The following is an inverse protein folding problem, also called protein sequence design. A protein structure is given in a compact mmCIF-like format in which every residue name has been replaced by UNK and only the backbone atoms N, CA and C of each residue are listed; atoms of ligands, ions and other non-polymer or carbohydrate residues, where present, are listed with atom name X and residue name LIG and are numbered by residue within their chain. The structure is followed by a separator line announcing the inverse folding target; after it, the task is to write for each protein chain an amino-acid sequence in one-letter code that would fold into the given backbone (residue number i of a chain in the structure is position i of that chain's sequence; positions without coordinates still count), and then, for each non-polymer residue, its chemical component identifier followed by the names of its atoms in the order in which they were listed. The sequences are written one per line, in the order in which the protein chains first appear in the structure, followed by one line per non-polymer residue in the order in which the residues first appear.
data_IF_388834429243
#
_entry.id   IF_388834429243
#
_cell.length_a   1.000
_cell.length_b   1.000
_cell.length_c   1.000
_cell.angle_alpha   90.00
_cell.angle_beta   90.00
_cell.angle_gamma   90.00
#
_symmetry.space_group_name_H-M   'P 1'
#
loop_
_entity.id
_entity.type
_entity.pdbx_description
1 polymer ?
#
# COMPACT_ATOMS: atom_id res chain seq x y z
N UNK A 1 40.56 14.58 21.46
CA UNK A 1 39.16 13.71 22.18
C UNK A 1 37.58 14.07 21.34
N UNK A 2 37.89 14.67 20.08
CA UNK A 2 36.76 15.85 19.84
C UNK A 2 36.08 14.78 18.68
N UNK A 3 37.11 14.03 18.08
CA UNK A 3 36.69 13.33 16.32
C UNK A 3 35.38 12.64 16.48
N UNK A 4 35.06 11.81 17.69
CA UNK A 4 34.03 10.34 17.99
C UNK A 4 32.68 11.20 17.87
N UNK A 5 32.46 12.96 18.83
CA UNK A 5 31.61 13.07 18.78
C UNK A 5 30.73 13.98 17.55
N UNK A 6 31.97 14.21 17.14
CA UNK A 6 31.38 14.68 15.76
C UNK A 6 30.70 13.43 14.44
N UNK A 7 30.73 12.85 14.35
CA UNK A 7 30.29 11.57 13.58
C UNK A 7 29.30 10.98 14.59
N UNK A 8 29.10 10.87 15.39
CA UNK A 8 27.89 10.35 16.21
C UNK A 8 27.10 11.45 15.78
N UNK A 9 27.26 12.84 15.97
CA UNK A 9 26.59 13.72 15.94
C UNK A 9 25.76 13.64 14.46
N UNK A 10 26.48 13.82 13.37
CA UNK A 10 26.54 13.56 11.72
C UNK A 10 25.40 12.63 11.74
N UNK A 11 25.67 11.48 11.83
CA UNK A 11 25.10 10.01 12.17
C UNK A 11 23.35 10.08 12.63
N UNK A 12 23.50 10.84 13.95
CA UNK A 12 21.96 10.93 14.54
C UNK A 12 21.43 12.24 13.81
N UNK A 13 21.42 13.38 13.24
CA UNK A 13 20.82 14.09 11.90
C UNK A 13 20.85 13.24 10.91
N UNK A 14 21.63 12.90 10.26
CA UNK A 14 20.93 11.60 8.85
C UNK A 14 19.59 10.46 9.19
N UNK A 15 20.20 10.07 10.60
CA UNK A 15 18.80 9.22 10.83
C UNK A 15 17.57 9.85 11.29
N UNK A 16 17.47 11.06 12.05
CA UNK A 16 16.69 11.64 12.14
C UNK A 16 16.20 12.32 10.85
N UNK A 17 16.41 12.38 9.45
CA UNK A 17 16.59 12.98 7.74
C UNK A 17 15.75 11.45 7.67
N UNK A 18 16.06 10.80 8.06
CA UNK A 18 15.68 9.25 7.42
C UNK A 18 14.26 8.93 7.66
N UNK A 19 13.56 8.69 9.54
CA UNK A 19 13.17 9.01 10.22
C UNK A 19 11.91 9.41 9.85
N UNK A 20 12.24 11.12 9.45
CA UNK A 20 11.59 11.97 9.03
C UNK A 20 10.80 11.41 7.42
N UNK A 21 11.80 11.41 6.61
CA UNK A 21 10.98 10.88 5.28
C UNK A 21 10.09 9.48 5.30
N UNK A 22 10.55 8.82 6.15
CA UNK A 22 9.89 7.24 6.34
C UNK A 22 8.63 7.71 6.78
N UNK A 23 8.59 8.63 8.19
CA UNK A 23 7.74 8.88 8.53
C UNK A 23 6.65 9.69 7.47
N UNK A 24 7.01 10.64 6.84
CA UNK A 24 6.28 11.58 5.78
C UNK A 24 5.89 10.11 4.69
N UNK A 25 6.68 9.73 4.19
CA UNK A 25 6.18 7.86 2.98
C UNK A 25 4.64 7.48 3.71
N UNK A 26 5.20 7.07 5.34
CA UNK A 26 4.00 6.12 5.79
C UNK A 26 2.71 7.04 5.82
N UNK A 27 2.48 8.45 6.37
CA UNK A 27 1.47 8.90 6.02
C UNK A 27 0.41 9.10 4.54
N UNK A 28 2.00 9.10 3.25
CA UNK A 28 1.26 9.03 1.99
C UNK A 28 0.39 7.66 1.97
N UNK A 29 1.40 6.44 2.39
CA UNK A 29 0.69 5.34 2.33
C UNK A 29 -0.52 4.89 3.22
N UNK A 30 -0.86 5.48 3.90
CA UNK A 30 -1.76 5.39 5.04
C UNK A 30 -2.43 5.80 4.58
N UNK A 31 -2.78 7.07 3.71
CA UNK A 31 -3.99 7.30 3.15
C UNK A 31 -4.15 7.13 1.92
N UNK A 32 -3.22 6.52 0.80
CA UNK A 32 -3.70 5.39 -0.19
C UNK A 32 -4.31 4.25 0.09
N UNK A 33 -4.19 3.91 1.54
CA UNK A 33 -4.61 2.72 1.70
C UNK A 33 -5.76 2.77 2.46
N UNK A 34 -6.40 3.85 2.95
CA UNK A 34 -7.62 4.12 2.94
C UNK A 34 -8.85 4.61 2.07
N UNK A 35 -8.01 5.19 0.48
CA UNK A 35 -8.41 5.23 -0.19
C UNK A 35 -8.91 3.88 -0.87
N UNK A 36 -8.00 3.09 -1.22
CA UNK A 36 -7.84 1.88 -2.02
C UNK A 36 -9.16 1.08 -1.02
N UNK A 37 -8.89 0.97 0.21
CA UNK A 37 -10.10 0.35 0.66
C UNK A 37 -11.58 0.82 0.80
N UNK A 38 -11.67 2.10 0.50
CA UNK A 38 -12.65 3.20 0.39
C UNK A 38 -13.22 2.46 -1.02
N UNK A 39 -12.12 2.34 -1.96
CA UNK A 39 -13.02 1.84 -3.69
C UNK A 39 -12.91 0.35 -3.35
N UNK A 40 -12.55 -0.32 -2.93
CA UNK A 40 -12.62 -1.82 -2.88
C UNK A 40 -14.08 -1.84 -2.46
N UNK A 41 -14.50 -1.41 -1.18
CA UNK A 41 -15.65 -1.39 -0.44
C UNK A 41 -17.04 -0.75 -1.56
N UNK A 42 -16.44 0.07 -2.31
CA UNK A 42 -17.66 0.23 -3.18
C UNK A 42 -17.99 -0.08 -3.89
N UNK A 43 -16.80 -0.73 -4.97
CA UNK A 43 -16.96 -1.47 -6.07
C UNK A 43 -17.50 -3.11 -5.45
N UNK A 44 -17.55 -3.52 -4.01
CA UNK A 44 -17.93 -4.55 -3.43
C UNK A 44 -19.12 -4.16 -3.46
N UNK A 45 -20.41 -3.31 -2.99
CA UNK A 45 -21.38 -3.09 -2.93
C UNK A 45 -22.22 -2.93 -3.77
N UNK A 46 -21.30 -2.18 -5.33
CA UNK A 46 -21.93 -2.25 -6.18
C UNK A 46 -22.26 -3.57 -6.70
N UNK A 47 -21.12 -4.24 -6.70
CA UNK A 47 -21.10 -5.66 -7.12
C UNK A 47 -22.45 -6.56 -6.41
N UNK A 48 -22.30 -6.38 -5.29
CA UNK A 48 -23.69 -6.99 -4.40
C UNK A 48 -25.05 -6.48 -5.08
N UNK A 49 -24.99 -5.21 -5.35
CA UNK A 49 -26.29 -4.31 -5.64
C UNK A 49 -26.67 -4.65 -7.26
N UNK A 50 -25.86 -4.88 -7.95
CA UNK A 50 -26.00 -5.30 -9.52
C UNK A 50 -26.35 -7.10 -9.17
N UNK A 51 -25.39 -7.98 -8.56
CA UNK A 51 -25.92 -9.61 -8.07
C UNK A 51 -27.43 -9.57 -7.59
N UNK A 52 -27.85 -8.43 -6.48
CA UNK A 52 -29.33 -8.72 -6.24
C UNK A 52 -30.23 -8.19 -7.05
N UNK A 53 -29.88 -7.11 -8.48
CA UNK A 53 -31.11 -6.71 -8.92
C UNK A 53 -30.99 -8.20 -10.39
N UNK A 54 -29.97 -8.70 -10.44
CA UNK A 54 -29.99 -9.78 -11.23
C UNK A 54 -30.98 -10.84 -10.75
N UNK A 55 -30.83 -11.14 -9.51
CA UNK A 55 -31.00 -12.40 -8.85
C UNK A 55 -32.56 -11.87 -8.87
N UNK A 56 -33.06 -10.67 -8.45
CA UNK A 56 -34.82 -10.39 -8.33
C UNK A 56 -35.22 -10.19 -9.24
N UNK A 57 -34.76 -9.68 -10.94
CA UNK A 57 -34.78 -9.81 -12.10
C UNK A 57 -35.61 -11.49 -12.04
N UNK A 58 -34.49 -12.45 -12.61
CA UNK A 58 -34.70 -13.36 -12.43
C UNK A 58 -35.96 -13.91 -11.40
N UNK A 59 -35.69 -14.25 -10.41
CA UNK A 59 -36.97 -14.83 -9.58
C UNK A 59 -38.61 -14.15 -10.40
N UNK A 60 -38.39 -12.93 -10.46
CA UNK A 60 -39.99 -12.35 -11.12
C UNK A 60 -39.95 -12.73 -12.49
N UNK A 61 -39.12 -12.91 -13.16
CA UNK A 61 -38.75 -13.30 -14.94
C UNK A 61 -39.71 -15.03 -14.37
N UNK A 62 -38.97 -15.61 -13.79
CA UNK A 62 -39.43 -17.31 -13.30
C UNK A 62 -40.81 -17.32 -13.31
N UNK A 63 -41.55 -16.28 -12.39
CA UNK A 63 -42.72 -15.93 -12.07
C UNK A 63 -43.77 -15.53 -13.28
N UNK A 64 -43.09 -15.18 -14.76
CA UNK A 64 -43.84 -14.52 -15.37
C UNK A 64 -43.91 -15.10 -17.03
N UNK A 65 -42.98 -16.17 -17.27
CA UNK A 65 -43.07 -16.60 -18.48
C UNK A 65 -41.22 -16.20 -19.00
N UNK A 66 -40.50 -16.14 -18.43
CA UNK A 66 -38.75 -16.92 -18.95
C UNK A 66 -38.52 -15.41 -20.28
N UNK A 67 -38.28 -14.50 -19.92
CA UNK A 67 -37.58 -13.12 -20.23
C UNK A 67 -35.65 -13.23 -19.94
N UNK A 68 -34.78 -13.90 -20.74
CA UNK A 68 -33.27 -13.81 -20.48
C UNK A 68 -32.92 -12.78 -20.16
N UNK A 69 -31.91 -12.57 -18.82
CA UNK A 69 -30.93 -11.49 -18.32
C UNK A 69 -30.66 -10.52 -19.39
N UNK A 70 -30.69 -9.39 -19.42
CA UNK A 70 -30.34 -8.25 -20.38
C UNK A 70 -28.61 -8.44 -20.70
N UNK A 71 -28.36 -8.89 -22.26
CA UNK A 71 -26.81 -9.14 -22.01
C UNK A 71 -25.96 -7.97 -21.55
N UNK A 72 -26.29 -6.74 -21.03
CA UNK A 72 -25.97 -5.61 -20.87
C UNK A 72 -25.44 -5.56 -19.31
N UNK A 73 -25.96 -6.06 -18.57
CA UNK A 73 -25.80 -6.71 -16.69
C UNK A 73 -23.96 -7.53 -16.51
N UNK A 74 -24.40 -8.40 -17.60
CA UNK A 74 -23.20 -9.44 -18.06
C UNK A 74 -22.20 -8.66 -18.41
N UNK A 75 -22.44 -7.76 -18.84
CA UNK A 75 -20.64 -6.88 -19.12
C UNK A 75 -20.60 -6.01 -18.70
N UNK A 76 -21.24 -5.00 -17.46
CA UNK A 76 -20.57 -4.61 -15.86
C UNK A 76 -19.87 -5.36 -15.39
N UNK A 77 -20.42 -6.62 -14.84
CA UNK A 77 -20.39 -7.47 -14.15
C UNK A 77 -18.36 -7.57 -13.80
N UNK A 78 -17.88 -7.55 -15.26
CA UNK A 78 -16.50 -8.18 -15.55
C UNK A 78 -15.38 -7.50 -15.15
N UNK A 79 -15.75 -6.00 -15.62
CA UNK A 79 -14.88 -5.00 -15.34
C UNK A 79 -15.30 -4.46 -13.49
N UNK A 80 -16.25 -4.89 -13.08
CA UNK A 80 -16.45 -4.49 -11.47
C UNK A 80 -15.49 -5.56 -10.38
N UNK A 81 -15.91 -6.98 -11.24
CA UNK A 81 -14.92 -7.77 -10.40
C UNK A 81 -13.71 -7.81 -10.67
N UNK A 82 -12.79 -7.16 -11.83
CA UNK A 82 -11.77 -7.03 -11.92
C UNK A 82 -11.69 -5.63 -11.37
N UNK A 83 -11.95 -4.79 -10.98
CA UNK A 83 -11.72 -3.35 -10.09
C UNK A 83 -11.55 -4.26 -8.83
N UNK A 84 -12.26 -4.68 -8.42
CA UNK A 84 -12.76 -5.33 -6.81
C UNK A 84 -11.32 -5.74 -6.52
N UNK A 85 -10.46 -6.82 -7.33
CA UNK A 85 -9.51 -7.66 -7.15
C UNK A 85 -8.42 -6.76 -6.98
N UNK A 86 -8.46 -5.68 -8.24
CA UNK A 86 -7.52 -4.59 -8.46
C UNK A 86 -7.44 -3.52 -7.22
N UNK A 87 -8.30 -3.26 -6.79
CA UNK A 87 -8.26 -2.23 -4.99
C UNK A 87 -7.42 -3.56 -4.10
N UNK A 88 -8.35 -4.09 -4.15
CA UNK A 88 -7.80 -5.55 -2.86
C UNK A 88 -6.08 -5.73 -2.99
N UNK A 89 -5.99 -6.07 -4.52
CA UNK A 89 -4.44 -6.32 -4.63
C UNK A 89 -3.83 -5.13 -4.07
N UNK A 90 -4.16 -3.79 -4.75
CA UNK A 90 -3.86 -2.89 -3.94
C UNK A 90 -3.16 -2.22 -2.55
N UNK A 91 -4.42 -2.61 -1.75
CA UNK A 91 -4.39 -2.30 -0.50
C UNK A 91 -3.58 -3.40 0.14
N UNK A 92 -3.41 -4.74 -0.60
CA UNK A 92 -2.66 -5.56 0.34
C UNK A 92 -1.24 -5.05 0.17
N UNK A 93 -0.67 -4.97 -1.22
CA UNK A 93 0.39 -4.47 -1.13
C UNK A 93 0.71 -2.76 -0.23
N UNK A 94 -0.10 -1.99 -0.19
CA UNK A 94 -0.01 -0.95 0.97
C UNK A 94 0.18 -0.92 2.32
N UNK A 95 -0.40 -2.62 2.81
CA UNK A 95 -0.73 -2.81 3.96
C UNK A 95 0.94 -3.64 4.37
N UNK A 96 1.83 -4.24 3.21
CA UNK A 96 2.96 -5.01 3.22
C UNK A 96 3.81 -3.60 3.01
N UNK A 97 3.64 -2.54 2.67
CA UNK A 97 4.83 -1.61 2.63
C UNK A 97 4.60 -0.90 4.19
N UNK A 98 3.70 -0.35 4.58
CA UNK A 98 3.44 -0.04 5.43
C UNK A 98 4.07 -0.47 6.77
N UNK A 99 4.15 -1.45 6.68
CA UNK A 99 4.29 -2.96 7.85
C UNK A 99 6.15 -3.03 7.67
N UNK A 100 6.23 -3.18 6.63
CA UNK A 100 7.61 -2.69 5.82
C UNK A 100 8.67 -1.22 6.51
N UNK A 101 7.75 -0.11 6.35
CA UNK A 101 7.98 0.98 6.96
C UNK A 101 8.42 1.26 8.36
N UNK A 102 7.13 0.52 9.00
CA UNK A 102 7.45 0.98 10.59
C UNK A 102 8.38 -0.22 11.41
N UNK A 103 8.64 -1.39 10.43
CA UNK A 103 10.09 -2.41 11.02
C UNK A 103 11.41 -1.62 10.38
N UNK A 104 11.50 -0.80 9.56
CA UNK A 104 12.82 0.14 9.24
C UNK A 104 12.42 0.63 9.86
N UNK A 105 11.56 1.53 10.59
CA UNK A 105 11.41 2.75 11.95
C UNK A 105 11.76 2.42 13.12
N UNK A 106 11.90 1.06 13.38
CA UNK A 106 11.72 0.41 14.81
C UNK A 106 13.45 0.05 14.53
N UNK A 107 14.32 -0.40 13.26
CA UNK A 107 15.88 -0.62 13.11
C UNK A 107 16.20 0.66 13.53
N UNK A 108 15.79 1.82 12.75
CA UNK A 108 16.18 3.26 12.99
C UNK A 108 16.57 3.73 13.87
N UNK A 109 15.31 3.54 14.51
CA UNK A 109 15.49 4.09 16.39
C UNK A 109 16.15 3.24 17.22
N UNK A 110 16.31 2.04 16.80
CA UNK A 110 17.10 0.97 17.37
C UNK A 110 18.71 1.15 17.04
N UNK A 111 18.89 2.13 16.26
CA UNK A 111 20.20 2.30 15.65
C UNK A 111 20.73 1.05 15.16
N UNK A 112 20.50 -0.09 14.93
CA UNK A 112 20.63 -0.83 13.91
C UNK A 112 20.63 -0.96 12.15
N UNK A 113 22.29 -0.29 11.75
CA UNK A 113 22.05 0.34 10.63
C UNK A 113 22.21 -1.08 9.41
N UNK A 114 22.42 -1.92 9.95
CA UNK A 114 22.52 -3.29 9.30
C UNK A 114 20.94 -3.96 9.01
N UNK A 115 20.44 -4.06 9.66
CA UNK A 115 18.80 -4.45 9.81
C UNK A 115 18.24 -3.42 8.80
N UNK A 116 18.54 -2.25 9.12
CA UNK A 116 17.85 -1.26 8.55
C UNK A 116 17.91 -1.22 7.14
N UNK A 117 19.43 -1.33 6.18
CA UNK A 117 19.49 -1.47 4.80
C UNK A 117 18.92 -2.66 4.28
N UNK A 118 18.97 -3.79 4.67
CA UNK A 118 17.90 -4.85 4.37
C UNK A 118 16.69 -4.22 4.48
N UNK A 119 15.93 -3.85 5.33
CA UNK A 119 14.60 -3.77 5.30
C UNK A 119 14.46 -2.17 4.36
N UNK A 120 14.97 -1.41 3.75
CA UNK A 120 15.01 -0.29 2.63
C UNK A 120 15.16 -1.09 1.62
N UNK A 121 16.46 -2.13 1.25
CA UNK A 121 16.38 -3.44 -0.05
C UNK A 121 14.77 -3.37 -0.26
N UNK A 122 14.18 -4.17 0.73
CA UNK A 122 12.97 -5.13 0.60
C UNK A 122 11.44 -3.74 0.51
N UNK A 123 11.69 -2.61 0.74
CA UNK A 123 10.78 -1.92 0.21
C UNK A 123 10.23 -1.69 -0.95
N UNK A 124 9.68 -2.08 -1.38
CA UNK A 124 8.78 -2.35 -3.10
C UNK A 124 7.98 -0.82 -3.17
N UNK A 125 7.71 -0.07 -2.25
CA UNK A 125 6.86 1.10 -2.77
C UNK A 125 7.86 2.22 -2.67
N UNK A 126 9.04 2.10 -2.53
CA UNK A 126 9.74 3.43 -3.13
C UNK A 126 10.54 3.04 -4.62
N UNK A 127 10.48 4.29 -4.83
CA UNK A 127 10.59 4.49 -6.21
C UNK A 127 11.98 4.25 -6.32
N UNK A 128 13.30 3.28 -7.54
CA UNK A 128 14.19 3.26 -7.47
C UNK A 128 15.14 4.10 -7.12
N UNK A 129 14.86 5.75 -7.37
CA UNK A 129 15.69 6.56 -7.13
C UNK A 129 15.84 7.08 -5.85
N UNK A 130 14.25 6.88 -5.18
CA UNK A 130 14.32 7.47 -3.50
C UNK A 130 15.52 6.24 -2.92
N UNK A 131 14.76 5.03 -3.47
CA UNK A 131 15.83 4.22 -2.67
C UNK A 131 17.28 3.62 -2.73
N UNK A 132 17.58 4.53 -3.98
CA UNK A 132 19.22 4.46 -3.48
C UNK A 132 19.15 5.70 -2.90
N UNK A 133 19.03 6.72 -2.82
CA UNK A 133 19.17 7.74 -2.01
C UNK A 133 19.42 7.43 -0.50
N UNK A 134 18.07 6.70 0.21
CA UNK A 134 18.21 6.29 1.21
C UNK A 134 19.30 4.90 2.07
N UNK A 135 19.63 4.11 0.26
CA UNK A 135 21.00 3.38 0.45
C UNK A 135 22.15 3.86 0.72
N UNK A 136 22.65 5.16 -0.28
CA UNK A 136 23.58 6.18 -0.22
C UNK A 136 24.05 6.88 1.26
N UNK A 137 22.43 7.11 1.86
CA UNK A 137 22.65 7.85 3.03
C UNK A 137 22.92 7.01 4.37
N UNK A 138 22.45 5.58 4.27
CA UNK A 138 22.57 4.84 5.24
C UNK A 138 24.17 4.02 5.27
N UNK A 139 24.84 4.06 3.81
CA UNK A 139 26.16 3.96 3.07
C UNK A 139 27.00 5.06 3.97
N UNK A 140 26.90 6.27 3.77
CA UNK A 140 27.56 6.69 4.15
C UNK A 140 27.71 7.27 5.94
N UNK A 141 26.97 6.44 6.38
CA UNK A 141 26.52 6.75 7.95
C UNK A 141 27.23 5.42 8.46
N UNK A 142 27.79 4.08 7.44
CA UNK A 142 28.41 3.06 8.25
C UNK A 142 29.67 2.60 7.51
N UNK A 143 29.95 4.03 6.52
CA UNK A 143 31.54 4.33 6.17
C UNK A 143 32.69 5.33 7.08
#
# INVERSE_FOLDING_TARGET
MNSNSAIDNSAQEDLQVLATILENERKGHCHIRSICFGMFVFSFLLLVGAMGVIGFSFISSVSSGGEKASPMILQVLAPLSAAMIGFFASWCAAHNCINSIDRSLYAAQARKYQLFEGFVRELQCASKKKRSLLLDMVGSVLA
#
